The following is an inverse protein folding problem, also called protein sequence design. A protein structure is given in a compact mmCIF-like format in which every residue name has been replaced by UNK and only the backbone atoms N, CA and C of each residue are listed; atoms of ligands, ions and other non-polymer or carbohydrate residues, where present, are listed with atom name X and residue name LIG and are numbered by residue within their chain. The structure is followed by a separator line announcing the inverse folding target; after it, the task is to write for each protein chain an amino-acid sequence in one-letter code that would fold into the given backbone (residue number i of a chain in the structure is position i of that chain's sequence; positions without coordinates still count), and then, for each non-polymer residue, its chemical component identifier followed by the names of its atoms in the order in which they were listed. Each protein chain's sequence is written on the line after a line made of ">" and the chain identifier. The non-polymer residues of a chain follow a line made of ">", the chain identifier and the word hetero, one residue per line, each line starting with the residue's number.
data_IF_987250949562
#
_entry.id   IF_987250949562
#
_cell.length_a   1.000
_cell.length_b   1.000
_cell.length_c   1.000
_cell.angle_alpha   90.00
_cell.angle_beta   90.00
_cell.angle_gamma   90.00
#
_symmetry.space_group_name_H-M   'P 1'
#
loop_
_entity.id
_entity.type
_entity.pdbx_description
1 polymer ?
#
# COMPACT_ATOMS: atom_id res chain seq x y z
N UNK A 1 -4.71 -26.18 2.19
CA UNK A 1 -4.42 -25.27 1.48
C UNK A 1 -5.44 -24.76 0.70
N UNK A 2 -5.25 -23.06 0.37
CA UNK A 2 -5.51 -22.61 -0.86
C UNK A 2 -5.26 -22.74 -1.89
N UNK A 3 -6.05 -22.85 -3.23
CA UNK A 3 -5.58 -22.75 -4.53
C UNK A 3 -5.65 -21.55 -5.42
N UNK A 4 -4.85 -21.19 -5.73
CA UNK A 4 -5.40 -19.56 -7.16
C UNK A 4 -4.61 -19.67 -8.40
N UNK A 5 -5.00 -19.11 -9.27
CA UNK A 5 -4.86 -19.18 -10.97
C UNK A 5 -3.91 -18.12 -10.64
N UNK A 6 -2.00 -17.99 -10.86
CA UNK A 6 -1.68 -16.91 -11.67
C UNK A 6 -1.87 -16.17 -12.71
N UNK A 7 -2.12 -14.74 -12.88
CA UNK A 7 -3.06 -13.70 -13.51
C UNK A 7 -1.15 -13.19 -14.23
N UNK A 8 -1.24 -13.97 -15.77
CA UNK A 8 -0.50 -12.91 -16.74
C UNK A 8 0.05 -11.52 -16.60
N UNK A 9 1.20 -11.25 -16.47
CA UNK A 9 1.86 -9.82 -16.12
C UNK A 9 1.66 -9.49 -14.42
N UNK A 10 1.32 -10.38 -13.91
CA UNK A 10 0.84 -9.89 -12.21
C UNK A 10 1.78 -10.63 -11.31
N UNK A 11 2.10 -10.09 -10.66
CA UNK A 11 2.87 -10.72 -9.13
C UNK A 11 1.72 -11.96 -8.59
N UNK A 12 2.57 -12.58 -7.69
CA UNK A 12 1.94 -14.09 -6.72
C UNK A 12 0.86 -12.92 -5.90
N UNK A 13 1.17 -11.83 -5.35
CA UNK A 13 0.44 -11.29 -4.35
C UNK A 13 -0.55 -11.12 -5.07
N UNK A 14 -0.62 -10.31 -6.02
CA UNK A 14 -1.91 -9.54 -7.18
C UNK A 14 -2.66 -10.42 -7.58
N UNK A 15 -2.25 -11.67 -7.85
CA UNK A 15 -3.10 -12.69 -8.49
C UNK A 15 -3.59 -13.27 -7.18
N UNK A 16 -3.32 -13.37 -6.05
CA UNK A 16 -3.91 -13.94 -4.37
C UNK A 16 -5.00 -12.63 -4.28
N UNK A 17 -4.67 -11.78 -4.14
CA UNK A 17 -5.73 -10.87 -4.00
C UNK A 17 -7.28 -10.85 -4.80
N UNK A 18 -6.69 -10.59 -6.13
CA UNK A 18 -7.94 -11.16 -7.33
C UNK A 18 -8.55 -12.74 -7.01
N UNK A 19 -8.08 -13.35 -6.46
CA UNK A 19 -8.97 -14.92 -5.84
C UNK A 19 -9.20 -15.02 -4.70
N UNK A 20 -9.26 -13.86 -4.26
CA UNK A 20 -9.75 -13.00 -2.79
C UNK A 20 -8.69 -14.12 -1.49
N UNK A 21 -7.63 -14.26 -1.79
CA UNK A 21 -6.44 -15.52 -0.78
C UNK A 21 -5.46 -14.28 -0.26
N UNK A 22 -5.55 -13.53 0.94
CA UNK A 22 -5.49 -12.54 1.37
C UNK A 22 -3.90 -12.94 1.98
N UNK A 23 -2.90 -12.11 1.50
CA UNK A 23 -1.48 -12.76 2.41
C UNK A 23 -1.18 -11.56 2.81
N UNK A 24 -0.20 -11.37 4.44
CA UNK A 24 0.39 -9.98 4.43
C UNK A 24 1.04 -9.17 3.57
N UNK A 25 0.81 -7.93 3.35
CA UNK A 25 1.53 -7.21 2.60
C UNK A 25 1.64 -5.41 2.78
N UNK A 26 2.29 -4.84 2.82
CA UNK A 26 2.12 -3.13 2.74
C UNK A 26 2.80 -2.89 1.94
N UNK A 27 4.11 -2.24 1.37
CA UNK A 27 4.25 -1.16 0.63
C UNK A 27 4.64 -2.21 -0.98
N UNK A 28 4.18 -3.30 -1.19
CA UNK A 28 3.89 -3.87 -2.55
C UNK A 28 5.16 -3.35 -3.99
N UNK A 29 6.70 -2.89 -3.42
CA UNK A 29 7.74 -2.58 -4.18
C UNK A 29 8.94 -3.47 -3.44
N UNK A 30 8.60 -4.53 -2.93
CA UNK A 30 10.00 -5.41 -2.47
C UNK A 30 11.03 -5.03 -1.57
N UNK A 31 10.59 -4.03 -0.69
CA UNK A 31 11.58 -3.47 0.53
C UNK A 31 10.81 -3.86 1.89
N UNK A 32 9.97 -3.86 2.10
CA UNK A 32 9.49 -4.08 3.94
C UNK A 32 9.46 -5.55 4.05
N UNK A 33 9.43 -6.30 3.07
CA UNK A 33 9.64 -7.81 3.74
C UNK A 33 8.20 -8.24 4.31
N UNK A 34 7.32 -7.86 4.49
CA UNK A 34 5.59 -8.10 4.89
C UNK A 34 4.90 -9.09 4.22
N UNK A 35 5.31 -9.03 2.67
CA UNK A 35 4.60 -10.47 1.77
C UNK A 35 5.81 -11.04 1.99
N UNK A 36 6.83 -11.40 2.32
CA UNK A 36 7.44 -12.82 2.70
C UNK A 36 6.67 -14.08 2.70
N UNK A 37 6.71 -14.73 1.93
CA UNK A 37 7.45 -16.12 2.29
C UNK A 37 7.66 -17.17 1.37
N UNK A 38 7.38 -18.58 1.70
CA UNK A 38 8.92 -19.66 1.36
C UNK A 38 8.01 -20.28 0.26
N UNK A 39 8.75 -20.30 -0.71
CA UNK A 39 8.48 -21.57 -1.56
C UNK A 39 8.84 -22.82 -1.23
N UNK A 40 7.82 -23.53 -1.76
CA UNK A 40 8.34 -25.23 -1.33
C UNK A 40 8.79 -25.83 -2.92
N UNK A 41 7.98 -25.34 -3.74
CA UNK A 41 8.24 -26.23 -4.26
C UNK A 41 7.49 -25.32 -5.86
N UNK A 42 8.36 -25.50 -7.28
CA UNK A 42 8.17 -24.76 -8.12
C UNK A 42 8.68 -23.81 -8.47
N UNK A 43 8.82 -23.11 -9.95
CA UNK A 43 9.83 -22.27 -10.12
C UNK A 43 9.20 -20.62 -10.49
N UNK A 44 9.66 -19.91 -9.90
CA UNK A 44 9.18 -18.26 -9.67
C UNK A 44 10.39 -17.34 -10.63
N UNK A 45 10.04 -16.37 -10.84
CA UNK A 45 10.85 -15.03 -11.63
C UNK A 45 10.34 -13.74 -11.01
N UNK A 46 11.82 -12.83 -10.34
CA UNK A 46 11.18 -11.59 -9.92
C UNK A 46 11.27 -10.35 -11.01
N UNK A 47 10.31 -9.80 -11.19
CA UNK A 47 10.42 -8.63 -11.91
C UNK A 47 10.95 -7.23 -11.94
N UNK A 48 11.20 -7.60 -10.00
CA UNK A 48 11.74 -6.49 -9.49
C UNK A 48 12.78 -7.30 -8.12
N UNK A 49 13.68 -5.78 -7.84
CA UNK A 49 14.49 -6.48 -6.73
C UNK A 49 14.01 -6.66 -5.50
N UNK A 50 14.19 -7.59 -4.87
CA UNK A 50 13.86 -8.38 -3.53
C UNK A 50 14.57 -7.27 -1.94
N UNK A 51 14.77 -6.21 -2.50
CA UNK A 51 15.26 -5.68 -1.20
C UNK A 51 15.35 -5.84 -0.26
N UNK A 52 13.61 -6.29 0.42
CA UNK A 52 13.36 -6.88 1.81
C UNK A 52 13.86 -8.04 1.90
N UNK A 53 15.04 -9.29 1.59
CA UNK A 53 15.42 -10.21 1.71
C UNK A 53 16.54 -9.91 1.75
N UNK A 54 17.36 -10.47 3.07
CA UNK A 54 19.00 -10.89 3.07
C UNK A 54 19.19 -12.19 2.33
N UNK A 55 20.25 -12.39 1.83
CA UNK A 55 20.89 -13.51 1.07
C UNK A 55 20.57 -14.87 1.76
N UNK A 56 20.84 -14.67 3.37
CA UNK A 56 20.37 -15.84 3.75
C UNK A 56 18.72 -16.16 3.49
N UNK A 57 17.95 -15.84 3.72
CA UNK A 57 16.53 -16.23 3.93
C UNK A 57 16.05 -16.43 2.20
N UNK A 58 16.85 -16.08 1.08
CA UNK A 58 17.18 -16.04 -0.28
C UNK A 58 17.30 -17.48 -0.50
N UNK A 59 18.68 -17.89 0.44
CA UNK A 59 19.43 -19.10 -0.04
C UNK A 59 18.22 -19.98 0.95
N UNK A 60 17.37 -19.81 1.53
CA UNK A 60 16.70 -20.56 2.67
C UNK A 60 15.20 -20.73 1.48
N UNK A 61 14.62 -20.57 0.33
CA UNK A 61 13.83 -20.16 -0.33
C UNK A 61 12.54 -18.94 -0.20
N UNK A 62 13.07 -18.26 0.60
CA UNK A 62 12.33 -17.07 0.73
C UNK A 62 12.08 -16.50 -0.60
N UNK A 63 10.88 -15.78 -0.38
CA UNK A 63 10.28 -15.06 -1.51
C UNK A 63 9.67 -13.27 -1.21
N UNK A 64 9.62 -12.77 -2.44
CA UNK A 64 8.57 -11.31 -1.35
C UNK A 64 7.51 -11.48 -2.97
N UNK A 65 6.26 -12.25 -2.45
CA UNK A 65 5.16 -12.62 -3.43
C UNK A 65 5.17 -11.34 -4.46
N UNK A 66 4.64 -9.95 -4.04
CA UNK A 66 4.89 -8.66 -4.48
C UNK A 66 5.23 -8.16 -5.67
N UNK A 67 6.86 -8.84 -6.00
CA UNK A 67 7.34 -8.68 -7.09
C UNK A 67 7.99 -10.25 -7.34
N UNK A 68 7.33 -10.92 -7.43
CA UNK A 68 7.24 -12.21 -7.63
C UNK A 68 6.51 -12.88 -8.61
N UNK A 69 6.08 -13.79 -9.59
CA UNK A 69 5.67 -14.46 -10.29
C UNK A 69 6.12 -15.87 -10.43
N UNK A 70 5.02 -16.82 -10.68
CA UNK A 70 5.00 -18.01 -11.03
C UNK A 70 5.18 -18.53 -12.29
N UNK A 71 5.90 -19.20 -12.87
CA UNK A 71 6.39 -19.34 -14.49
C UNK A 71 5.79 -20.45 -14.57
N UNK A 72 5.52 -21.64 -13.59
CA UNK A 72 4.98 -22.78 -13.42
C UNK A 72 4.32 -23.15 -12.13
N UNK A 73 3.30 -24.76 -12.30
CA UNK A 73 2.73 -24.86 -10.90
C UNK A 73 3.71 -24.11 -9.55
N UNK A 74 3.52 -24.29 -8.77
CA UNK A 74 3.86 -23.50 -6.99
C UNK A 74 3.77 -24.00 -6.16
N UNK A 75 4.39 -23.67 -4.89
CA UNK A 75 3.43 -24.22 -3.32
C UNK A 75 4.48 -23.09 -2.79
N UNK A 76 3.71 -22.68 -2.25
CA UNK A 76 4.11 -21.92 -1.00
C UNK A 76 4.17 -22.34 0.56
N UNK A 77 4.27 -21.84 1.04
CA UNK A 77 4.34 -21.59 2.66
C UNK A 77 4.14 -19.84 3.50
N UNK A 78 2.81 -19.38 3.32
CA UNK A 78 2.60 -18.19 3.86
C UNK A 78 1.57 -18.27 4.60
N UNK A 79 1.83 -16.74 5.62
CA UNK A 79 0.28 -16.56 6.54
C UNK A 79 -0.72 -15.88 5.71
N UNK A 80 -1.58 -17.15 5.60
CA UNK A 80 -2.94 -16.60 5.48
C UNK A 80 -3.94 -15.94 6.40
N UNK A 81 -4.18 -14.75 5.64
CA UNK A 81 -4.91 -14.20 6.42
C UNK A 81 -6.77 -14.48 7.02
N UNK A 82 -6.24 -15.84 6.43
CA UNK A 82 -8.02 -16.55 6.68
C UNK A 82 -9.30 -16.06 5.67
N UNK A 83 -10.52 -15.68 6.61
CA UNK A 83 -11.52 -15.14 6.09
C UNK A 83 -11.66 -13.91 5.62
N UNK A 84 -10.57 -12.96 6.25
CA UNK A 84 -10.71 -11.34 6.41
C UNK A 84 -10.94 -10.30 5.11
N UNK A 85 -12.23 -10.39 4.97
CA UNK A 85 -12.46 -9.57 3.95
C UNK A 85 -11.98 -8.24 4.57
N UNK A 86 -10.92 -7.88 3.19
CA UNK A 86 -10.32 -6.33 2.88
C UNK A 86 -11.26 -5.76 2.18
N UNK A 87 -10.81 -4.33 2.83
CA UNK A 87 -12.09 -3.66 1.92
C UNK A 87 -11.34 -3.41 0.67
N UNK A 88 -12.14 -3.28 -0.90
CA UNK A 88 -11.43 -3.51 -2.02
C UNK A 88 -10.55 -1.58 -2.61
N UNK A 89 -9.82 -1.15 -2.54
CA UNK A 89 -9.21 -0.02 -3.07
C UNK A 89 -10.29 0.59 -4.32
N UNK A 90 -10.12 2.39 -4.02
CA UNK A 90 -10.78 2.67 -4.44
C UNK A 90 -10.10 3.71 -4.90
N UNK A 91 -10.77 4.94 -6.05
CA UNK A 91 -10.13 6.01 -6.15
C UNK A 91 -11.32 6.91 -5.98
N UNK A 92 -10.98 8.09 -5.09
CA UNK A 92 -11.76 8.76 -4.85
C UNK A 92 -10.83 10.54 -5.27
N UNK A 93 -12.06 11.28 -5.56
CA UNK A 93 -11.40 13.22 -5.00
C UNK A 93 -11.44 13.23 -3.56
N UNK A 94 -10.20 14.46 -3.31
CA UNK A 94 -10.30 14.86 -1.88
C UNK A 94 -9.59 16.25 -2.62
N UNK A 95 -10.22 17.14 -1.36
CA UNK A 95 -9.66 18.30 -1.02
C UNK A 95 -9.21 18.48 0.33
N UNK A 96 -8.31 19.32 0.13
CA UNK A 96 -7.66 19.79 1.65
C UNK A 96 -8.36 20.67 2.10
N UNK A 97 -8.71 20.20 2.99
CA UNK A 97 -9.53 20.76 4.18
C UNK A 97 -9.00 21.47 5.74
N UNK A 98 -7.77 21.19 5.63
CA UNK A 98 -6.94 21.80 7.03
C UNK A 98 -5.35 21.09 6.76
N UNK A 99 -4.54 22.10 7.08
CA UNK A 99 -3.16 22.11 7.03
C UNK A 99 -2.32 22.83 8.59
N UNK A 100 -2.13 21.55 9.19
CA UNK A 100 -1.83 22.39 10.79
C UNK A 100 -0.01 21.92 10.92
N UNK A 101 0.81 22.73 10.49
CA UNK A 101 1.91 22.76 10.85
C UNK A 101 2.47 22.76 12.39
N UNK A 102 2.57 21.60 13.34
CA UNK A 102 3.40 21.35 14.47
C UNK A 102 4.69 21.72 14.34
N UNK A 103 5.62 21.57 13.68
CA UNK A 103 6.70 21.96 13.60
C UNK A 103 7.31 22.07 12.20
N UNK A 104 8.85 22.27 11.82
CA UNK A 104 9.29 22.60 10.48
C UNK A 104 9.49 21.32 9.51
N UNK A 105 9.03 20.32 10.36
CA UNK A 105 9.06 18.76 9.85
C UNK A 105 7.92 18.46 9.97
N UNK A 106 7.12 18.87 10.19
CA UNK A 106 5.90 17.95 11.08
C UNK A 106 4.34 18.53 10.88
N UNK A 107 3.82 18.28 9.74
CA UNK A 107 2.47 18.71 9.64
C UNK A 107 1.35 17.20 9.75
N UNK A 108 0.09 17.78 10.16
CA UNK A 108 -1.18 17.51 10.18
C UNK A 108 -2.35 18.09 9.22
N UNK A 109 -2.65 17.00 8.39
CA UNK A 109 -3.21 17.06 7.23
C UNK A 109 -4.41 16.75 7.52
N UNK A 110 -5.43 17.45 7.09
CA UNK A 110 -7.00 17.41 6.87
C UNK A 110 -6.95 16.95 5.67
N UNK A 111 -7.92 15.73 4.64
CA UNK A 111 -8.64 15.77 3.57
C UNK A 111 -9.71 15.75 3.61
N UNK A 112 -10.65 16.14 3.17
CA UNK A 112 -12.38 16.13 3.01
C UNK A 112 -12.48 15.14 1.59
N UNK A 113 -13.46 13.56 1.74
CA UNK A 113 -13.61 13.53 0.70
C UNK A 113 -15.28 13.66 0.37
N UNK A 114 -15.64 13.14 -0.79
CA UNK A 114 -17.07 13.80 -1.15
C UNK A 114 -18.23 13.21 0.13
N UNK A 115 -19.15 13.75 -0.19
CA UNK A 115 -20.28 13.23 0.84
C UNK A 115 -20.81 12.21 0.51
N UNK A 116 -21.16 11.04 1.60
CA UNK A 116 -21.50 9.66 1.16
C UNK A 116 -20.51 8.78 0.34
N UNK A 117 -18.93 9.07 0.56
CA UNK A 117 -17.89 8.45 0.39
C UNK A 117 -17.83 7.39 1.48
N UNK A 118 -18.73 5.76 1.07
CA UNK A 118 -18.08 5.08 1.95
C UNK A 118 -16.74 4.86 2.16
N UNK A 119 -15.77 5.16 3.07
CA UNK A 119 -14.45 4.52 2.94
C UNK A 119 -14.21 3.55 4.18
N UNK A 120 -14.53 2.19 3.52
CA UNK A 120 -13.97 1.36 4.89
C UNK A 120 -12.44 1.24 4.81
N UNK A 121 -11.80 1.44 5.78
CA UNK A 121 -10.41 0.44 6.15
C UNK A 121 -10.37 0.17 7.18
N UNK A 122 -9.57 -0.52 7.48
CA UNK A 122 -8.62 -1.77 8.54
C UNK A 122 -7.59 -0.69 9.18
N UNK A 123 -7.40 -0.36 10.63
CA UNK A 123 -6.26 0.67 11.30
C UNK A 123 -5.20 -0.21 10.47
N UNK A 124 -3.84 0.52 10.46
CA UNK A 124 -2.94 0.31 9.90
C UNK A 124 -2.85 0.52 8.32
N UNK A 125 -3.71 0.26 7.69
CA UNK A 125 -4.19 0.80 6.17
C UNK A 125 -3.07 1.88 5.77
N UNK A 126 -3.16 1.92 4.55
CA UNK A 126 -2.63 3.26 4.05
C UNK A 126 -3.52 3.28 2.88
N UNK A 127 -3.41 5.21 2.38
CA UNK A 127 -3.77 5.59 0.95
C UNK A 127 -2.74 5.90 0.07
N UNK A 128 -2.56 5.39 -0.79
CA UNK A 128 -2.07 6.02 -2.42
C UNK A 128 -2.48 7.66 -2.13
N UNK A 129 -1.96 8.84 -2.03
CA UNK A 129 -1.93 10.18 -2.38
C UNK A 129 -1.27 10.42 -4.18
N UNK A 130 -2.42 11.00 -4.65
CA UNK A 130 -2.20 10.97 -6.33
C UNK A 130 -2.34 12.41 -6.24
N UNK A 131 -1.36 13.32 -5.82
CA UNK A 131 -0.98 14.76 -5.99
C UNK A 131 -0.93 16.29 -7.71
N UNK A 132 -0.21 16.39 -7.96
CA UNK A 132 0.07 17.28 -9.06
C UNK A 132 1.15 16.85 -9.47
N UNK A 133 0.90 16.83 -10.83
CA UNK A 133 1.95 16.13 -12.00
C UNK A 133 2.11 14.69 -11.94
N UNK A 134 0.81 13.98 -11.40
CA UNK A 134 0.96 12.41 -10.86
C UNK A 134 2.11 12.00 -9.78
N UNK A 135 2.64 12.44 -8.97
CA UNK A 135 3.34 12.41 -7.94
C UNK A 135 2.29 11.73 -6.81
N UNK A 136 3.43 10.79 -6.37
CA UNK A 136 2.41 9.69 -5.81
C UNK A 136 2.97 9.16 -4.48
N UNK A 137 2.61 9.42 -3.46
CA UNK A 137 3.30 8.83 -1.67
C UNK A 137 1.95 7.64 -1.71
N UNK A 138 2.23 7.32 -0.66
CA UNK A 138 1.52 6.47 0.52
C UNK A 138 1.78 6.94 1.84
N UNK A 139 0.16 7.58 2.66
CA UNK A 139 0.31 7.76 3.81
C UNK A 139 -0.38 6.90 4.37
N UNK A 140 -0.19 6.53 5.98
CA UNK A 140 -0.88 5.88 6.90
C UNK A 140 -1.96 6.84 7.72
N UNK A 141 -3.21 6.63 7.31
CA UNK A 141 -4.59 6.83 8.08
C UNK A 141 -4.51 7.21 9.79
N UNK A 142 -4.04 8.28 10.25
CA UNK A 142 -3.73 8.62 11.54
C UNK A 142 -5.36 8.84 12.54
N UNK A 143 -6.66 8.98 11.45
CA UNK A 143 -7.64 8.85 12.55
C UNK A 143 -8.81 8.02 11.74
N UNK A 144 -9.62 7.62 13.23
CA UNK A 144 -10.74 7.07 12.74
C UNK A 144 -11.75 8.18 11.67
N UNK A 145 -11.94 7.30 10.38
CA UNK A 145 -12.79 8.28 9.71
C UNK A 145 -14.36 8.30 9.82
N UNK A 146 -14.29 9.76 10.46
CA UNK A 146 -15.91 10.47 10.78
C UNK A 146 -16.16 11.50 9.56
N UNK A 147 -17.35 11.33 8.79
CA UNK A 147 -17.66 12.66 8.27
C UNK A 147 -17.02 12.64 6.92
N UNK A 148 -16.28 11.89 6.43
CA UNK A 148 -15.17 11.65 5.36
C UNK A 148 -14.03 12.62 5.78
N UNK A 149 -13.66 12.55 6.58
CA UNK A 149 -12.67 13.61 7.15
C UNK A 149 -11.64 12.41 7.29
N UNK A 150 -10.19 12.57 6.83
CA UNK A 150 -9.16 11.58 6.56
C UNK A 150 -7.86 12.29 7.40
N UNK A 151 -7.53 11.99 8.20
CA UNK A 151 -6.68 12.62 8.98
C UNK A 151 -5.13 11.99 8.77
N UNK A 152 -3.87 12.75 8.17
CA UNK A 152 -2.27 12.14 7.98
C UNK A 152 -1.36 13.05 8.42
N UNK A 153 -0.68 12.42 9.35
CA UNK A 153 0.42 13.01 9.96
C UNK A 153 1.62 12.57 8.84
N UNK A 154 2.17 13.96 8.49
CA UNK A 154 3.26 14.07 7.52
C UNK A 154 4.47 14.43 8.23
N UNK A 155 5.46 13.72 7.95
CA UNK A 155 6.86 14.12 8.27
C UNK A 155 7.87 14.77 6.62
N UNK A 156 8.33 15.47 7.10
CA UNK A 156 9.01 16.39 5.80
C UNK A 156 10.11 15.43 5.67
N UNK A 157 10.39 15.04 4.31
CA UNK A 157 11.34 14.52 3.69
C UNK A 157 12.28 15.31 2.73
N UNK A 158 13.85 15.47 3.93
CA UNK A 158 14.78 16.36 2.31
C UNK A 158 14.08 15.66 1.06
N UNK A 159 14.56 16.62 -0.08
CA UNK A 159 14.58 16.23 -1.60
C UNK A 159 12.89 15.53 -2.01
N UNK A 160 12.07 15.47 -0.82
CA UNK A 160 10.98 14.76 -1.26
C UNK A 160 9.79 15.60 -2.17
N UNK A 161 10.10 15.54 -3.21
CA UNK A 161 9.21 16.27 -4.42
C UNK A 161 7.86 16.64 -3.68
N UNK A 162 6.87 15.30 -3.08
CA UNK A 162 5.65 15.69 -2.35
C UNK A 162 5.94 16.07 -1.18
N UNK A 163 6.84 16.09 -0.33
CA UNK A 163 7.41 16.65 0.82
C UNK A 163 6.82 18.09 0.65
N UNK A 164 7.66 18.82 -0.31
CA UNK A 164 7.84 19.76 -1.16
C UNK A 164 6.57 20.87 -1.39
N UNK A 165 5.74 19.72 -1.86
CA UNK A 165 3.97 20.16 -2.20
C UNK A 165 3.15 20.44 -0.92
N UNK A 166 4.04 19.37 -0.18
CA UNK A 166 2.51 19.75 1.40
C UNK A 166 3.35 21.04 2.22
N UNK A 167 4.65 21.04 2.24
CA UNK A 167 5.43 22.40 3.02
C UNK A 167 5.54 23.44 2.50
N UNK A 168 5.34 23.36 1.58
CA UNK A 168 5.56 24.73 0.56
C UNK A 168 4.87 25.70 -0.37
N UNK A 169 3.74 24.22 -1.16
CA UNK A 169 3.10 25.16 -2.30
C UNK A 169 1.36 24.26 -1.80
N UNK A 170 0.66 23.25 -1.66
CA UNK A 170 0.14 23.04 -0.93
C UNK A 170 -0.93 24.32 -0.41
N UNK A 171 -2.86 24.13 -0.89
CA UNK A 171 -3.46 24.57 -0.04
C UNK A 171 -4.50 24.24 0.29
N UNK A 172 -5.33 24.94 1.32
CA UNK A 172 -6.85 24.63 1.58
C UNK A 172 -8.25 24.54 0.29
N UNK A 173 -8.77 23.49 0.07
CA UNK A 173 -9.20 23.01 -0.96
C UNK A 173 -8.50 23.03 -2.42
N UNK A 174 -7.10 22.92 -2.58
CA UNK A 174 -6.54 21.44 -3.63
C UNK A 174 -7.08 20.54 -3.36
N UNK A 175 -7.34 20.33 -4.42
CA UNK A 175 -7.82 19.01 -5.46
C UNK A 175 -6.67 17.94 -5.68
N UNK A 176 -7.14 16.80 -5.31
CA UNK A 176 -6.21 15.24 -5.19
C UNK A 176 -6.82 14.68 -5.45
N UNK A 177 -6.51 13.16 -5.20
CA UNK A 177 -7.01 11.78 -5.47
C UNK A 177 -6.69 10.90 -4.19
N UNK A 178 -7.26 10.05 -3.91
CA UNK A 178 -6.70 8.81 -3.22
C UNK A 178 -7.03 7.37 -3.35
N UNK A 179 -5.84 6.86 -3.32
CA UNK A 179 -6.23 5.51 -3.92
C UNK A 179 -5.92 4.41 -2.59
N UNK A 180 -6.72 3.54 -2.63
CA UNK A 180 -6.89 2.79 -1.26
C UNK A 180 -8.24 2.24 -0.39
N UNK A 181 -8.33 2.01 0.71
CA UNK A 181 -7.28 1.65 1.40
C UNK A 181 -6.54 0.05 0.44
N UNK A 182 -4.72 0.40 1.63
CA UNK A 182 -3.99 -0.58 0.77
C UNK A 182 -3.16 -1.37 2.41
N UNK A 183 -2.78 -2.54 2.23
CA UNK A 183 -1.93 -2.94 3.32
C UNK A 183 -2.78 -3.76 3.95
N UNK A 184 -2.50 -4.44 4.77
CA UNK A 184 -2.74 -5.82 5.51
C UNK A 184 -2.21 -5.36 7.01
N UNK A 185 -1.13 -4.71 7.18
CA UNK A 185 -0.48 -4.29 8.56
C UNK A 185 0.72 -3.56 7.80
#
# INVERSE_FOLDING_TARGET
>A
GKLFKQVEGESILSSAEKAEVYFQYSCKTGRCSSCKCKLISGKVKNYADQVGLDEEEKSQGYILSCVTYAIENIELEVDDLGDIKLPKPVTLPCKIDSINKISNDILILTLRTPPNSNINFIPGQYFNMIGPEGLKRSYSIANNIQNGLIELHIKRVSDGLFSEYWFEKSKINDLLRLNGPHGTF
#
